data_IF_451130928982
#
_entry.id   IF_451130928982
#
_cell.length_a   1.000
_cell.length_b   1.000
_cell.length_c   1.000
_cell.angle_alpha   90.00
_cell.angle_beta   90.00
_cell.angle_gamma   90.00
#
_symmetry.space_group_name_H-M   'P 1'
#
loop_
_entity.id
_entity.type
_entity.pdbx_description
1 polymer ?
#
# COMPACT_ATOMS: atom_id res chain seq x y z
N UNK A 1 -12.69 -85.22 21.17
CA UNK A 1 -12.05 -84.29 21.12
C UNK A 1 -12.55 -83.10 20.65
N UNK A 2 -13.32 -82.73 21.41
CA UNK A 2 -14.49 -81.97 20.94
C UNK A 2 -13.66 -80.12 20.99
N UNK A 3 -13.58 -79.37 19.91
CA UNK A 3 -13.72 -77.98 19.98
C UNK A 3 -14.77 -77.08 19.94
N UNK A 4 -14.70 -76.40 21.34
CA UNK A 4 -15.17 -75.35 21.76
C UNK A 4 -15.20 -73.84 20.58
N UNK A 5 -16.05 -73.79 19.91
CA UNK A 5 -16.37 -72.39 19.57
C UNK A 5 -16.70 -71.17 20.13
N UNK A 6 -16.17 -70.00 20.71
CA UNK A 6 -16.42 -68.87 21.38
C UNK A 6 -17.27 -68.10 21.11
N UNK A 7 -18.48 -67.31 21.28
CA UNK A 7 -19.24 -66.56 20.72
C UNK A 7 -18.74 -65.36 20.26
N UNK A 8 -19.37 -65.37 19.39
CA UNK A 8 -18.47 -63.90 18.54
C UNK A 8 -19.28 -62.62 19.07
N UNK A 9 -18.88 -61.71 19.75
CA UNK A 9 -18.94 -60.49 20.27
C UNK A 9 -19.73 -59.29 19.25
N UNK A 10 -21.23 -59.12 19.49
CA UNK A 10 -21.82 -58.03 18.15
C UNK A 10 -21.39 -56.62 18.61
N UNK A 11 -20.60 -56.14 19.95
CA UNK A 11 -20.42 -55.20 19.63
C UNK A 11 -18.92 -54.39 19.16
N UNK A 12 -18.50 -55.28 18.59
CA UNK A 12 -17.07 -55.35 17.58
C UNK A 12 -17.40 -54.97 16.17
N UNK A 13 -18.42 -55.23 15.98
CA UNK A 13 -19.35 -54.88 14.47
C UNK A 13 -20.00 -53.67 14.10
N UNK A 14 -20.26 -52.67 15.35
CA UNK A 14 -21.08 -51.21 15.64
C UNK A 14 -20.20 -50.54 15.20
N UNK A 15 -18.90 -50.72 16.08
CA UNK A 15 -17.46 -49.42 15.91
C UNK A 15 -17.07 -49.21 14.15
N UNK A 16 -16.88 -50.22 13.45
CA UNK A 16 -16.27 -50.25 12.11
C UNK A 16 -17.34 -49.73 11.07
N UNK A 17 -18.66 -49.58 11.42
CA UNK A 17 -19.68 -48.90 10.33
C UNK A 17 -19.91 -47.26 10.37
N UNK A 18 -19.61 -47.18 11.92
CA UNK A 18 -19.74 -45.12 11.87
C UNK A 18 -18.62 -44.71 10.97
N UNK A 19 -17.23 -44.75 10.61
CA UNK A 19 -16.09 -44.10 10.24
C UNK A 19 -16.15 -44.20 8.87
N UNK A 20 -17.19 -44.48 7.94
CA UNK A 20 -17.49 -44.69 6.25
C UNK A 20 -18.25 -43.36 6.12
N UNK A 21 -18.85 -42.43 6.57
CA UNK A 21 -19.89 -41.69 6.14
C UNK A 21 -19.01 -40.06 6.27
N UNK A 22 -18.07 -39.85 6.25
CA UNK A 22 -17.61 -38.67 6.46
C UNK A 22 -16.95 -38.32 4.70
N UNK A 23 -17.27 -38.61 3.90
CA UNK A 23 -17.05 -37.96 2.42
C UNK A 23 -17.20 -36.45 2.06
N UNK A 24 -15.96 -35.87 2.74
CA UNK A 24 -15.70 -34.90 1.82
C UNK A 24 -16.85 -33.32 1.75
N UNK A 25 -16.60 -32.85 2.86
CA UNK A 25 -16.33 -30.98 2.53
C UNK A 25 -15.15 -30.99 2.81
N UNK A 26 -14.13 -31.29 1.71
CA UNK A 26 -13.06 -30.65 1.23
C UNK A 26 -13.83 -29.64 0.14
N UNK A 27 -14.31 -28.82 0.52
CA UNK A 27 -14.69 -27.63 -0.54
C UNK A 27 -13.59 -27.56 -1.26
N UNK A 28 -13.36 -27.87 -2.28
CA UNK A 28 -12.45 -27.39 -3.50
C UNK A 28 -12.53 -26.28 -3.48
N UNK A 29 -11.85 -24.72 -2.73
CA UNK A 29 -11.41 -23.61 -2.99
C UNK A 29 -10.76 -23.70 -3.79
N UNK A 30 -11.48 -23.76 -5.54
CA UNK A 30 -10.64 -23.51 -6.43
C UNK A 30 -9.89 -21.96 -6.12
N UNK A 31 -8.26 -22.43 -6.71
CA UNK A 31 -7.80 -20.98 -6.46
C UNK A 31 -8.63 -19.91 -6.91
N UNK A 32 -8.39 -18.92 -6.44
CA UNK A 32 -9.43 -18.00 -7.67
C UNK A 32 -8.44 -17.30 -8.36
N UNK A 33 -8.52 -18.03 -9.41
CA UNK A 33 -7.51 -17.10 -10.84
C UNK A 33 -6.83 -16.16 -10.51
N UNK A 34 -6.08 -15.56 -9.83
CA UNK A 34 -5.33 -14.50 -10.31
C UNK A 34 -4.62 -14.00 -11.18
N UNK A 35 -5.01 -12.51 -11.76
CA UNK A 35 -4.16 -12.49 -13.27
C UNK A 35 -4.99 -12.48 -14.40
N UNK A 36 -6.41 -12.07 -14.23
CA UNK A 36 -7.07 -12.13 -15.29
C UNK A 36 -6.93 -11.19 -16.59
N UNK A 37 -6.58 -9.76 -16.21
CA UNK A 37 -6.44 -8.45 -16.49
C UNK A 37 -6.42 -8.53 -17.63
N UNK A 38 -7.37 -7.80 -18.78
CA UNK A 38 -7.78 -8.26 -19.96
C UNK A 38 -7.03 -6.88 -20.75
N UNK A 39 -5.97 -6.39 -21.28
CA UNK A 39 -5.68 -5.47 -22.24
C UNK A 39 -6.99 -5.03 -22.87
N UNK A 40 -6.92 -3.47 -22.63
CA UNK A 40 -8.50 -2.07 -22.82
C UNK A 40 -7.25 -1.64 -24.06
N UNK A 41 -8.08 -1.02 -24.97
CA UNK A 41 -7.51 0.29 -25.27
C UNK A 41 -8.13 1.69 -24.66
N UNK A 42 -6.82 2.11 -24.16
CA UNK A 42 -6.85 3.73 -23.28
C UNK A 42 -6.82 4.79 -24.42
N UNK A 43 -7.58 5.73 -24.16
CA UNK A 43 -7.66 6.95 -24.68
C UNK A 43 -6.34 7.33 -24.06
N UNK A 44 -5.55 8.50 -24.93
CA UNK A 44 -4.10 9.41 -24.98
C UNK A 44 -4.63 9.93 -23.58
N UNK A 45 -5.17 10.38 -22.98
CA UNK A 45 -5.28 11.19 -21.49
C UNK A 45 -5.47 10.34 -20.60
N UNK A 46 -5.80 9.30 -20.89
CA UNK A 46 -5.59 8.44 -20.01
C UNK A 46 -4.65 8.07 -19.40
N UNK A 47 -4.08 6.97 -20.62
CA UNK A 47 -2.68 6.64 -20.52
C UNK A 47 -1.85 7.62 -20.10
N UNK A 48 -1.81 9.01 -20.38
CA UNK A 48 -1.04 10.32 -19.60
C UNK A 48 -1.00 9.95 -18.60
N UNK A 49 -2.06 9.87 -17.80
CA UNK A 49 -2.63 10.27 -16.97
C UNK A 49 -2.01 9.43 -15.70
N UNK A 50 -2.01 7.95 -16.32
CA UNK A 50 -1.35 6.49 -15.51
C UNK A 50 -0.45 6.90 -15.70
N UNK A 51 0.23 6.90 -16.69
CA UNK A 51 2.14 6.72 -17.08
C UNK A 51 2.77 7.83 -16.05
N UNK A 52 1.99 9.30 -15.98
CA UNK A 52 2.30 9.98 -14.75
C UNK A 52 2.30 9.83 -12.96
N UNK A 53 0.97 9.19 -12.98
CA UNK A 53 0.83 8.32 -11.96
C UNK A 53 2.27 7.18 -11.02
N UNK A 54 2.22 6.53 -12.56
CA UNK A 54 3.34 5.51 -12.33
C UNK A 54 5.05 5.99 -12.41
N UNK A 55 4.90 7.05 -12.90
CA UNK A 55 6.42 7.41 -13.04
C UNK A 55 7.00 8.41 -11.83
N UNK A 56 5.90 8.93 -11.25
CA UNK A 56 6.06 9.76 -10.02
C UNK A 56 6.55 8.58 -8.68
N UNK A 57 7.73 8.96 -8.49
CA UNK A 57 8.36 7.36 -7.83
C UNK A 57 9.32 8.09 -6.67
N UNK A 58 8.06 9.24 -5.58
CA UNK A 58 8.56 9.48 -3.99
C UNK A 58 8.50 8.40 -3.54
N UNK A 59 9.32 8.12 -2.76
CA UNK A 59 9.59 7.19 -1.60
C UNK A 59 8.27 6.93 -0.73
N UNK A 60 8.20 5.87 0.28
CA UNK A 60 7.16 5.91 0.66
C UNK A 60 7.00 6.69 1.97
N UNK A 61 7.69 7.62 2.47
CA UNK A 61 8.09 8.33 3.41
C UNK A 61 6.51 8.99 4.10
N UNK A 62 6.10 8.36 5.17
CA UNK A 62 4.67 8.86 5.62
C UNK A 62 4.82 10.49 5.99
N UNK A 63 4.58 11.08 5.50
CA UNK A 63 4.08 12.85 5.91
C UNK A 63 2.62 12.66 6.97
N UNK A 64 2.83 13.02 7.94
CA UNK A 64 2.04 13.06 9.38
C UNK A 64 1.09 14.95 9.10
N UNK A 65 0.46 15.34 9.45
CA UNK A 65 -0.28 16.61 9.52
C UNK A 65 0.03 16.78 11.84
N UNK A 66 0.13 15.52 12.06
CA UNK A 66 0.58 15.90 13.63
C UNK A 66 0.89 14.47 14.48
N UNK A 67 0.96 14.79 15.70
CA UNK A 67 1.67 13.79 16.37
C UNK A 67 0.85 12.86 16.46
N UNK A 68 -0.25 13.08 17.13
CA UNK A 68 -1.68 12.19 17.00
C UNK A 68 -1.69 10.97 15.61
N UNK A 69 -1.74 12.10 14.75
CA UNK A 69 -1.81 11.27 13.29
C UNK A 69 -0.69 10.16 12.86
N UNK A 70 0.54 10.55 13.90
CA UNK A 70 1.73 10.01 13.25
C UNK A 70 1.79 8.60 14.57
N UNK A 71 0.82 8.70 16.11
CA UNK A 71 1.03 7.74 16.80
C UNK A 71 0.34 6.79 15.95
N UNK A 72 -1.35 7.46 15.75
CA UNK A 72 -2.00 6.68 15.10
C UNK A 72 -1.80 5.39 14.12
N UNK A 73 -0.66 5.83 13.25
CA UNK A 73 -0.25 5.21 12.13
C UNK A 73 1.05 4.19 12.38
N UNK A 74 1.34 4.89 13.76
CA UNK A 74 2.13 3.59 14.53
C UNK A 74 1.57 2.60 14.88
N UNK A 75 0.49 2.90 15.65
CA UNK A 75 -0.32 1.76 16.30
C UNK A 75 -1.05 1.04 14.84
N UNK A 76 -1.13 1.57 13.90
CA UNK A 76 -1.78 0.84 12.86
C UNK A 76 -0.67 -0.55 12.35
N UNK A 77 0.56 0.13 11.93
CA UNK A 77 1.67 -0.38 11.73
C UNK A 77 2.05 -1.57 12.05
N UNK A 78 2.03 -1.60 14.11
CA UNK A 78 2.25 -2.94 14.63
C UNK A 78 1.12 -3.66 14.94
N UNK A 79 -0.08 -3.30 14.74
CA UNK A 79 -1.45 -4.31 14.18
C UNK A 79 -1.24 -4.94 13.37
N UNK A 80 -0.99 -4.35 12.27
CA UNK A 80 -0.49 -5.17 10.98
C UNK A 80 0.53 -5.93 10.45
N UNK A 81 1.18 -5.24 11.52
CA UNK A 81 2.97 -6.42 11.13
C UNK A 81 2.64 -7.10 12.05
N UNK A 82 1.95 -7.49 13.33
CA UNK A 82 1.36 -8.94 13.75
C UNK A 82 0.38 -9.85 13.39
N UNK A 83 -0.62 -9.17 12.16
CA UNK A 83 -1.75 -10.02 11.68
C UNK A 83 -0.49 -10.60 10.59
N UNK A 84 0.39 -10.05 9.76
CA UNK A 84 1.45 -10.27 8.67
C UNK A 84 2.40 -11.17 9.32
N UNK A 85 2.76 -11.11 10.54
CA UNK A 85 4.11 -12.32 10.85
C UNK A 85 4.47 -13.66 10.07
N UNK A 86 3.19 -14.03 10.49
CA UNK A 86 2.71 -15.93 9.94
C UNK A 86 3.29 -15.72 7.84
N UNK A 87 3.18 -14.94 7.34
CA UNK A 87 3.14 -14.59 6.34
C UNK A 87 4.84 -14.07 6.15
N UNK A 88 4.98 -13.41 6.60
CA UNK A 88 6.38 -12.19 6.53
C UNK A 88 7.21 -12.26 7.95
N UNK A 89 7.87 -13.30 7.90
CA UNK A 89 8.46 -13.72 9.50
C UNK A 89 9.49 -12.41 9.62
N UNK A 90 10.31 -12.25 8.62
CA UNK A 90 11.14 -10.90 8.73
C UNK A 90 10.36 -9.73 9.44
N UNK A 91 10.93 -8.97 10.04
CA UNK A 91 10.25 -7.71 10.77
C UNK A 91 10.82 -6.65 9.37
N UNK A 92 11.86 -6.44 9.21
CA UNK A 92 12.15 -5.42 8.31
C UNK A 92 11.58 -5.26 6.92
N UNK A 93 11.55 -6.14 6.18
CA UNK A 93 10.60 -7.16 5.48
C UNK A 93 9.34 -6.40 5.33
N UNK A 94 8.52 -6.77 6.46
CA UNK A 94 7.26 -6.47 7.07
C UNK A 94 6.97 -5.14 7.12
N UNK A 95 7.72 -4.23 7.61
CA UNK A 95 7.81 -3.07 8.04
C UNK A 95 7.53 -1.95 6.60
N UNK A 96 8.84 -2.72 5.83
CA UNK A 96 9.01 -1.81 4.56
C UNK A 96 7.84 -2.15 3.69
N UNK A 97 7.18 -3.10 3.82
CA UNK A 97 6.04 -4.16 2.83
C UNK A 97 4.65 -3.33 3.39
N UNK A 98 4.03 -3.09 4.43
CA UNK A 98 3.28 -1.93 5.14
C UNK A 98 3.15 -0.94 4.59
N UNK A 99 4.49 -0.09 5.28
CA UNK A 99 4.72 1.65 4.91
C UNK A 99 4.10 1.57 3.19
N UNK A 100 4.98 0.77 2.77
CA UNK A 100 4.69 1.12 1.15
C UNK A 100 3.07 0.94 0.37
N UNK A 101 2.89 -0.33 1.42
CA UNK A 101 1.00 -0.61 1.03
C UNK A 101 0.28 0.66 1.31
N UNK A 102 0.33 1.07 2.66
CA UNK A 102 -0.36 2.12 2.94
C UNK A 102 0.30 3.64 2.52
N UNK A 103 1.03 3.33 1.74
CA UNK A 103 1.52 4.73 1.15
C UNK A 103 1.32 4.85 -0.34
N UNK A 104 1.13 3.70 -1.04
CA UNK A 104 0.46 3.52 -2.56
C UNK A 104 -1.26 3.15 -2.41
N UNK A 105 -1.42 2.97 -1.05
CA UNK A 105 -2.95 2.40 -1.44
C UNK A 105 -3.65 4.25 -0.64
N UNK A 106 -2.72 4.93 0.09
CA UNK A 106 -3.86 6.44 0.19
C UNK A 106 -3.31 7.36 -1.07
N UNK A 107 -2.25 7.34 -2.03
CA UNK A 107 -1.99 8.09 -2.50
C UNK A 107 -3.18 7.92 -3.96
N UNK A 108 -3.40 6.87 -4.23
CA UNK A 108 -4.50 6.02 -5.13
C UNK A 108 -5.73 6.15 -4.50
N UNK A 109 -5.57 6.80 -3.29
CA UNK A 109 -7.38 6.97 -3.05
C UNK A 109 -8.08 5.89 -2.33
N UNK A 110 -7.27 4.38 -1.81
CA UNK A 110 -7.67 3.50 -1.68
C UNK A 110 -7.97 3.02 -0.52
N UNK A 111 -8.80 2.57 0.38
CA UNK A 111 -8.92 1.89 1.56
C UNK A 111 -7.35 0.87 1.33
N UNK A 112 -6.95 0.90 2.71
CA UNK A 112 -5.64 0.00 2.69
C UNK A 112 -6.01 -1.51 2.77
N UNK A 113 -7.30 -1.67 4.01
CA UNK A 113 -7.50 -2.39 4.06
C UNK A 113 -7.54 -3.87 2.75
N UNK A 114 -8.22 -2.79 2.39
CA UNK A 114 -9.43 -3.82 0.95
C UNK A 114 -7.54 -3.74 0.15
N UNK A 115 -6.71 -2.84 -0.10
CA UNK A 115 -5.55 -3.17 -1.10
C UNK A 115 -4.85 -4.57 -0.53
N UNK A 116 -4.71 -4.62 1.13
CA UNK A 116 -4.01 -5.61 1.82
C UNK A 116 -4.70 -7.13 1.83
N UNK A 117 -6.23 -7.10 1.27
CA UNK A 117 -7.30 -8.44 1.01
C UNK A 117 -7.07 -8.69 -0.15
N UNK A 118 -6.84 -7.62 -1.26
CA UNK A 118 -6.89 -8.03 -2.31
C UNK A 118 -5.16 -8.57 -2.52
N UNK A 119 -4.16 -8.19 -1.70
CA UNK A 119 -2.88 -8.94 -2.22
C UNK A 119 -2.73 -10.41 -1.32
N UNK A 120 -3.72 -10.56 -0.70
CA UNK A 120 -3.80 -11.66 0.16
C UNK A 120 -4.31 -13.06 -0.90
N UNK A 121 -5.43 -12.00 -1.83
CA UNK A 121 -6.07 -13.27 -2.79
C UNK A 121 -5.53 -13.13 -3.96
N UNK A 122 -4.25 -12.36 -4.59
CA UNK A 122 -3.54 -12.47 -5.61
C UNK A 122 -2.37 -13.72 -5.46
N UNK A 123 -1.82 -13.02 -4.42
CA UNK A 123 0.05 -13.80 -4.12
C UNK A 123 -0.20 -14.40 -2.69
N UNK A 124 -1.13 -14.07 -1.61
CA UNK A 124 -0.75 -14.47 -0.46
C UNK A 124 0.51 -13.86 0.03
N UNK A 125 0.44 -12.68 -0.02
CA UNK A 125 1.67 -11.77 0.25
C UNK A 125 3.39 -12.27 -0.76
N UNK A 126 3.61 -12.90 -1.32
CA UNK A 126 4.22 -13.53 -2.56
C UNK A 126 5.07 -12.60 -3.19
N UNK A 127 6.63 -12.25 -2.89
CA UNK A 127 6.92 -10.90 -3.47
C UNK A 127 6.84 -11.70 -5.52
N UNK A 128 7.75 -12.81 -5.22
CA UNK A 128 7.76 -13.83 -6.59
C UNK A 128 6.64 -14.79 -7.13
N UNK A 129 5.80 -14.13 -6.77
CA UNK A 129 4.38 -15.21 -7.27
C UNK A 129 4.33 -14.76 -8.98
N UNK A 130 4.14 -15.84 -9.92
CA UNK A 130 3.83 -15.69 -10.73
C UNK A 130 2.36 -17.06 -11.43
N UNK A 131 1.63 -16.41 -11.85
CA UNK A 131 0.29 -17.03 -12.55
C UNK A 131 0.56 -17.68 -13.66
N UNK A 132 -0.33 -19.15 -13.89
CA UNK A 132 -0.35 -19.54 -15.15
C UNK A 132 -0.66 -18.77 -16.22
N UNK A 133 -1.02 -17.68 -16.20
CA UNK A 133 -1.31 -16.40 -17.52
C UNK A 133 0.15 -15.90 -17.55
N UNK A 134 0.87 -15.49 -16.78
CA UNK A 134 1.86 -14.62 -16.65
C UNK A 134 1.68 -13.44 -15.70
N UNK A 135 1.14 -13.32 -14.78
CA UNK A 135 0.67 -12.28 -14.02
C UNK A 135 2.20 -12.38 -12.79
N UNK A 136 2.44 -10.85 -12.17
CA UNK A 136 3.73 -10.84 -11.29
C UNK A 136 3.51 -10.02 -10.14
N UNK A 137 4.09 -10.67 -9.20
CA UNK A 137 4.63 -10.13 -7.54
C UNK A 137 2.79 -9.69 -7.08
N UNK A 138 3.27 -9.06 -6.00
CA UNK A 138 2.22 -9.51 -4.61
C UNK A 138 0.52 -8.88 -5.32
N UNK A 139 0.57 -7.88 -6.31
CA UNK A 139 -0.70 -7.56 -6.87
C UNK A 139 -1.35 -8.24 -7.98
N UNK A 140 -0.60 -9.47 -8.82
CA UNK A 140 -0.24 -9.93 -9.78
C UNK A 140 -0.67 -9.07 -11.13
N UNK A 141 0.33 -7.99 -10.96
CA UNK A 141 0.41 -7.37 -12.45
C UNK A 141 0.73 -8.08 -14.05
N UNK A 142 -0.38 -8.00 -14.67
CA UNK A 142 -0.25 -9.15 -16.21
C UNK A 142 1.43 -7.78 -16.63
N UNK A 143 2.01 -8.42 -17.54
CA UNK A 143 3.31 -7.61 -17.92
C UNK A 143 2.96 -6.39 -18.64
N UNK A 144 1.80 -6.86 -19.63
CA UNK A 144 1.58 -5.93 -20.94
C UNK A 144 1.04 -4.32 -20.35
N UNK A 145 0.59 -4.31 -18.84
CA UNK A 145 0.33 -3.13 -18.25
C UNK A 145 1.87 -1.97 -18.24
N UNK A 146 2.95 -2.90 -18.20
CA UNK A 146 4.79 -2.16 -18.14
C UNK A 146 4.68 -1.44 -19.33
N UNK A 147 4.46 -2.52 -20.43
CA UNK A 147 4.30 -1.17 -22.04
C UNK A 147 3.53 -0.35 -22.38
N UNK A 148 2.08 -0.20 -21.67
CA UNK A 148 0.66 0.57 -21.55
C UNK A 148 1.34 2.18 -20.89
N UNK A 149 1.91 1.50 -19.82
CA UNK A 149 1.73 2.83 -18.29
C UNK A 149 2.99 2.92 -17.73
N UNK A 150 4.03 1.91 -18.19
CA UNK A 150 5.17 2.32 -17.78
C UNK A 150 6.84 1.93 -18.74
N UNK A 151 8.13 1.97 -18.32
CA UNK A 151 8.82 1.78 -19.02
C UNK A 151 9.17 0.72 -19.74
N UNK A 152 7.99 -0.55 -19.77
CA UNK A 152 8.41 -1.75 -20.67
C UNK A 152 9.07 -2.89 -20.27
N UNK A 153 9.76 -3.08 -19.15
CA UNK A 153 10.14 -3.92 -18.21
C UNK A 153 9.30 -4.34 -17.50
N UNK A 154 9.16 -5.38 -18.58
CA UNK A 154 7.77 -6.73 -16.86
C UNK A 154 8.87 -7.14 -15.77
N UNK A 155 10.34 -7.25 -15.73
CA UNK A 155 10.86 -7.49 -14.84
C UNK A 155 11.17 -6.85 -13.52
N UNK A 156 10.71 -5.36 -13.34
CA UNK A 156 10.12 -4.49 -12.30
C UNK A 156 8.75 -4.46 -11.69
N UNK A 157 8.34 -5.44 -12.37
CA UNK A 157 7.45 -5.97 -11.64
C UNK A 157 7.14 -6.67 -10.46
N UNK A 158 8.47 -7.63 -10.20
CA UNK A 158 8.99 -8.07 -9.28
C UNK A 158 9.92 -7.24 -7.93
N UNK A 159 9.79 -5.76 -8.12
CA UNK A 159 10.11 -4.81 -7.25
C UNK A 159 8.67 -4.58 -6.65
N UNK A 160 8.97 -4.37 -5.12
CA UNK A 160 8.16 -4.10 -4.19
C UNK A 160 7.23 -2.84 -4.55
N UNK A 161 7.68 -1.77 -4.53
CA UNK A 161 7.20 -0.65 -4.24
C UNK A 161 6.29 -0.52 -6.03
N UNK A 162 7.38 -1.05 -6.91
CA UNK A 162 6.74 -0.70 -8.55
C UNK A 162 5.11 -1.44 -8.83
N UNK A 163 5.59 -3.12 -8.06
CA UNK A 163 4.22 -4.00 -8.22
C UNK A 163 3.03 -3.25 -7.54
N UNK A 164 2.98 -3.11 -6.24
CA UNK A 164 2.11 -2.01 -5.20
C UNK A 164 1.67 -0.62 -5.78
N UNK A 165 2.58 0.32 -7.35
CA UNK A 165 2.30 1.63 -7.53
C UNK A 165 0.89 0.86 -8.68
N UNK A 166 1.90 0.23 -9.06
CA UNK A 166 0.81 -0.69 -11.01
C UNK A 166 -0.25 -0.58 -10.00
N UNK A 167 -0.81 -1.80 -8.94
CA UNK A 167 -1.42 -2.37 -8.41
C UNK A 167 -2.95 -1.23 -8.41
N UNK A 168 -2.22 -0.23 -7.35
CA UNK A 168 -3.22 0.60 -7.18
C UNK A 168 -3.68 1.27 -8.20
N UNK A 169 -2.69 1.95 -8.58
CA UNK A 169 -2.99 2.93 -9.69
C UNK A 169 -4.27 2.34 -11.30
N UNK A 170 -4.09 1.18 -11.13
CA UNK A 170 -4.68 0.24 -12.13
C UNK A 170 -6.00 -0.28 -11.70
N UNK A 171 -6.18 -0.63 -10.03
CA UNK A 171 -7.13 -0.98 -9.68
C UNK A 171 -8.58 0.46 -9.33
N UNK A 172 -7.46 1.57 -9.04
CA UNK A 172 -7.91 3.30 -9.26
C UNK A 172 -8.17 3.74 -10.37
N UNK A 173 -7.88 3.49 -11.49
CA UNK A 173 -8.43 3.32 -13.10
C UNK A 173 -9.98 2.78 -13.21
N UNK A 174 -9.94 1.34 -12.64
CA UNK A 174 -11.01 0.63 -12.68
C UNK A 174 -11.96 1.23 -11.68
N UNK A 175 -11.74 1.84 -10.42
CA UNK A 175 -12.65 2.30 -10.17
C UNK A 175 -13.47 3.63 -10.64
N UNK A 176 -12.55 4.17 -10.83
CA UNK A 176 -13.12 5.16 -11.52
C UNK A 176 -13.96 5.63 -12.85
N UNK A 177 -13.68 4.07 -13.72
CA UNK A 177 -13.87 3.73 -15.05
C UNK A 177 -15.54 3.11 -14.90
N UNK A 178 -15.95 2.22 -13.15
CA UNK A 178 -17.22 1.99 -12.61
C UNK A 178 -17.33 3.50 -12.11
N UNK A 179 -17.31 4.26 -12.06
CA UNK A 179 -18.07 5.32 -11.01
C UNK A 179 -18.24 5.21 -9.30
N UNK A 180 -17.07 4.61 -9.30
CA UNK A 180 -17.41 4.14 -7.73
C UNK A 180 -17.40 2.62 -7.77
N UNK A 181 -18.24 1.82 -8.07
CA UNK A 181 -18.55 0.66 -8.14
C UNK A 181 -17.17 0.08 -7.77
N UNK A 182 -16.74 -0.26 -6.57
CA UNK A 182 -15.64 -0.92 -6.19
C UNK A 182 -15.88 -2.57 -6.70
N UNK A 183 -17.23 -3.15 -6.21
CA UNK A 183 -17.01 -4.89 -6.85
C UNK A 183 -17.03 -4.71 -8.29
N UNK A 184 -17.50 -4.27 -9.28
CA UNK A 184 -17.30 -4.30 -10.88
C UNK A 184 -15.91 -3.94 -11.14
N UNK A 185 -15.23 -2.83 -10.09
CA UNK A 185 -13.31 -2.63 -10.47
C UNK A 185 -13.02 -3.88 -10.08
N UNK A 186 -12.79 -4.74 -8.78
CA UNK A 186 -12.60 -5.76 -8.80
C UNK A 186 -12.92 -6.99 -9.67
N UNK A 187 -13.56 -6.55 -10.55
CA UNK A 187 -14.27 -8.07 -11.54
C UNK A 187 -13.87 -7.80 -12.57
N UNK A 188 -13.59 -6.18 -13.28
CA UNK A 188 -12.40 -5.73 -13.94
C UNK A 188 -10.88 -6.23 -13.71
N UNK A 189 -10.31 -5.64 -12.89
CA UNK A 189 -8.96 -6.26 -12.24
C UNK A 189 -8.90 -7.46 -12.40
N UNK A 190 -9.11 -8.24 -12.30
CA UNK A 190 -9.61 -9.96 -12.17
C UNK A 190 -9.89 -10.28 -13.53
N UNK A 191 -10.22 -9.20 -14.54
CA UNK A 191 -11.32 -10.34 -15.98
C UNK A 191 -12.26 -10.94 -15.59
N UNK A 192 -12.95 -10.48 -14.46
CA UNK A 192 -14.26 -10.89 -14.56
C UNK A 192 -15.40 -10.49 -14.08
N UNK A 193 -15.30 -9.17 -14.31
CA UNK A 193 -16.76 -8.27 -14.40
C UNK A 193 -17.77 -8.83 -14.53
N UNK A 194 -18.54 -8.12 -13.27
CA UNK A 194 -20.17 -8.45 -13.04
C UNK A 194 -20.37 -10.17 -12.30
N UNK A 195 -18.77 -10.85 -12.45
CA UNK A 195 -18.98 -12.33 -11.57
C UNK A 195 -18.42 -12.21 -10.07
N UNK A 196 -19.53 -12.68 -8.91
CA UNK A 196 -19.17 -12.37 -7.69
C UNK A 196 -18.09 -12.82 -6.96
N UNK A 197 -17.55 -14.11 -7.52
CA UNK A 197 -16.35 -14.94 -6.93
C UNK A 197 -15.34 -13.86 -6.04
N UNK A 198 -14.68 -13.21 -7.40
CA UNK A 198 -13.25 -12.58 -7.23
C UNK A 198 -13.89 -11.46 -6.08
N UNK A 199 -14.42 -10.30 -6.32
CA UNK A 199 -15.04 -9.36 -5.33
C UNK A 199 -15.54 -9.77 -4.12
N UNK A 200 -16.04 -11.07 -3.79
CA UNK A 200 -16.64 -11.27 -2.61
C UNK A 200 -14.96 -12.13 -1.90
N UNK A 201 -14.20 -12.56 -2.59
CA UNK A 201 -12.78 -13.50 -2.01
C UNK A 201 -11.88 -11.89 -1.29
N UNK A 202 -12.29 -10.95 -2.24
CA UNK A 202 -11.24 -9.75 -1.90
C UNK A 202 -11.70 -9.00 -0.25
N UNK A 203 -13.59 -8.71 -0.54
CA UNK A 203 -14.13 -8.15 0.56
C UNK A 203 -13.68 -9.38 1.91
N UNK A 204 -13.91 -10.50 1.48
CA UNK A 204 -13.85 -11.19 2.62
C UNK A 204 -12.53 -11.29 3.28
N UNK A 205 -11.29 -11.12 2.78
CA UNK A 205 -9.96 -11.14 2.86
C UNK A 205 -9.22 -10.16 3.43
N UNK A 206 -10.61 -8.68 3.10
CA UNK A 206 -10.15 -7.53 3.96
C UNK A 206 -10.56 -7.09 5.42
N UNK A 207 -11.64 -8.17 5.89
CA UNK A 207 -11.87 -8.10 6.89
C UNK A 207 -11.29 -8.27 8.19
N UNK A 208 -10.14 -9.03 8.04
CA UNK A 208 -9.21 -9.14 8.69
C UNK A 208 -8.00 -8.33 9.08
N UNK A 209 -7.98 -7.09 7.87
CA UNK A 209 -6.86 -6.06 8.21
C UNK A 209 -7.89 -4.90 8.14
N UNK A 210 -8.75 -4.41 8.55
CA UNK A 210 -9.90 -3.50 9.09
C UNK A 210 -9.21 -3.11 9.85
N UNK A 211 -9.11 -1.93 10.50
CA UNK A 211 -7.82 -1.20 11.81
C UNK A 211 -9.09 -0.46 12.49
N UNK A 212 -10.06 -0.48 13.27
CA UNK A 212 -9.98 0.46 14.49
C UNK A 212 -8.72 1.12 15.61
N UNK A 213 -8.70 2.39 15.54
CA UNK A 213 -8.05 2.80 16.69
C UNK A 213 -8.35 3.12 18.21
N UNK A 214 -8.43 2.17 19.17
CA UNK A 214 -8.71 2.57 20.24
C UNK A 214 -7.52 3.30 20.84
N UNK A 215 -7.20 4.51 20.58
CA UNK A 215 -6.58 4.92 21.63
C UNK A 215 -7.70 6.14 22.40
N UNK A 216 -6.78 6.42 23.44
CA UNK A 216 -8.01 6.84 24.49
C UNK A 216 -7.67 8.33 23.68
N UNK A 217 -8.76 9.19 23.79
CA UNK A 217 -8.77 10.54 23.38
C UNK A 217 -7.54 11.34 24.09
N UNK A 218 -6.73 12.51 23.44
CA UNK A 218 -6.04 12.78 23.93
C UNK A 218 -6.31 13.32 25.40
N UNK A 219 -5.56 13.09 26.51
CA UNK A 219 -5.63 14.18 27.33
C UNK A 219 -6.08 15.81 27.24
N UNK A 220 -6.77 15.94 27.09
CA UNK A 220 -6.91 17.59 27.69
C UNK A 220 -5.83 18.12 28.57
N UNK A 221 -5.17 18.97 27.93
CA UNK A 221 -3.53 19.16 28.76
C UNK A 221 -4.06 19.54 29.84
N UNK A 222 -3.78 19.31 30.76
CA UNK A 222 -4.01 19.09 32.39
C UNK A 222 -3.98 21.06 32.34
N UNK A 223 -4.43 21.64 33.16
CA UNK A 223 -4.53 22.87 33.26
C UNK A 223 -3.39 23.45 34.26
N UNK A 224 -2.16 24.16 33.78
CA UNK A 224 -1.06 24.17 34.73
C UNK A 224 -1.84 24.34 36.16
N UNK A 225 -1.42 23.69 37.13
CA UNK A 225 -1.96 24.08 38.66
C UNK A 225 -1.41 24.94 38.71
N UNK A 226 -2.29 25.76 39.59
CA UNK A 226 -2.26 26.96 39.75
C UNK A 226 -0.56 26.92 40.86
N UNK A 227 0.46 27.87 39.92
CA UNK A 227 1.39 28.31 41.45
C UNK A 227 0.94 28.68 42.72
N UNK A 228 2.13 28.00 43.41
CA UNK A 228 1.89 28.44 44.74
C UNK A 228 2.02 29.98 45.11
N UNK A 229 1.27 30.45 45.65
CA UNK A 229 1.47 31.97 46.09
C UNK A 229 2.90 31.93 46.35
N UNK A 230 3.79 32.93 45.42
CA UNK A 230 4.90 33.32 46.26
C UNK A 230 5.00 34.43 47.01
N UNK A 231 5.00 34.01 48.81
CA UNK A 231 5.61 34.72 50.12
C UNK A 231 5.79 35.95 49.19
N UNK A 232 5.17 37.25 49.77
CA UNK A 232 6.00 38.20 49.37
C UNK A 232 6.31 38.91 51.06
N UNK A 233 8.06 38.82 50.59
CA UNK A 233 8.90 39.11 52.00
C UNK A 233 8.83 40.77 51.85
N UNK A 234 8.85 42.06 52.33
CA UNK A 234 8.89 43.54 52.05
C UNK A 234 10.20 43.66 52.11
N UNK A 235 10.04 45.47 52.24
CA UNK A 235 11.49 45.62 51.44
C UNK A 235 12.61 45.94 52.66
N UNK A 236 13.92 46.44 52.45
CA UNK A 236 14.79 47.39 53.39
C UNK A 236 15.99 47.96 52.20
N UNK A 237 15.54 49.21 51.95
CA UNK A 237 16.25 50.06 52.01
C UNK A 237 17.79 50.46 51.89
N UNK A 238 18.26 51.03 50.47
CA UNK A 238 19.12 51.90 50.72
C UNK A 238 19.76 52.02 49.38
N UNK A 239 19.29 53.52 48.65
CA UNK A 239 20.32 53.68 47.83
C UNK A 239 21.29 54.84 48.09
N UNK A 240 22.39 54.96 47.52
CA UNK A 240 22.63 55.86 45.89
C UNK A 240 24.09 55.50 45.16
N UNK A 241 24.11 55.48 44.10
CA UNK A 241 25.12 56.47 43.29
C UNK A 241 25.83 55.86 41.87
N UNK A 242 25.17 56.80 40.97
CA UNK A 242 26.13 56.81 39.91
C UNK A 242 27.20 56.39 39.51
N UNK A 243 26.68 55.91 38.07
CA UNK A 243 27.88 56.07 36.95
C UNK A 243 27.20 55.96 35.82
N UNK A 244 26.59 56.50 34.47
CA UNK A 244 26.57 56.38 33.09
C UNK A 244 27.78 56.01 32.19
N UNK A 245 27.65 55.95 30.60
CA UNK A 245 27.90 55.11 30.33
C UNK A 245 29.29 55.34 29.44
N UNK A 246 29.77 54.46 28.31
CA UNK A 246 29.51 54.66 26.82
C UNK A 246 29.08 53.67 26.06
N UNK A 247 28.16 53.62 25.28
CA UNK A 247 27.85 53.56 23.58
C UNK A 247 29.25 52.75 23.10
N UNK A 248 28.60 51.44 21.87
CA UNK A 248 29.06 51.59 20.38
C UNK A 248 28.30 50.03 20.23
N UNK A 249 27.58 50.13 18.89
CA UNK A 249 27.62 49.89 17.77
C UNK A 249 27.08 48.39 17.55
N UNK A 250 25.89 48.62 16.77
CA UNK A 250 25.40 47.78 15.63
C UNK A 250 26.00 47.23 14.71
N UNK A 251 25.36 45.79 14.28
CA UNK A 251 25.41 45.11 12.71
C UNK A 251 24.57 44.32 12.80
N UNK A 252 23.47 44.47 12.18
CA UNK A 252 22.56 43.80 11.56
C UNK A 252 23.36 43.54 10.50
N UNK A 253 22.89 42.25 9.79
CA UNK A 253 23.12 41.38 8.44
C UNK A 253 22.17 40.82 8.25
N UNK A 254 21.76 41.47 7.02
CA UNK A 254 20.14 40.35 6.65
C UNK A 254 20.59 39.43 5.84
N UNK A 255 20.20 38.04 5.56
CA UNK A 255 20.40 36.93 5.04
C UNK A 255 20.11 37.12 3.78
N UNK A 256 20.42 36.71 2.28
CA UNK A 256 20.36 36.78 0.88
C UNK A 256 19.12 35.66 0.83
N UNK A 257 18.34 36.45 0.05
CA UNK A 257 17.23 35.72 -0.83
C UNK A 257 17.98 34.75 -1.79
N UNK A 258 17.14 33.57 -2.18
CA UNK A 258 17.39 32.72 -3.07
C UNK A 258 17.88 33.12 -4.64
N UNK A 259 18.85 32.92 -5.37
CA UNK A 259 18.71 33.28 -6.81
C UNK A 259 18.46 32.09 -7.15
N UNK A 260 17.37 32.38 -7.99
CA UNK A 260 16.81 31.39 -9.26
C UNK A 260 17.69 31.84 -10.47
N UNK A 261 18.10 30.73 -11.08
CA UNK A 261 18.84 31.11 -12.51
C UNK A 261 17.82 30.96 -13.58
N UNK A 262 18.08 32.03 -14.89
CA UNK A 262 16.84 31.43 -15.90
C UNK A 262 17.22 31.12 -16.79
N UNK A 263 15.85 29.85 -17.56
CA UNK A 263 16.13 29.04 -18.25
C UNK A 263 17.03 29.72 -19.70
N UNK A 264 17.87 28.80 -20.04
CA UNK A 264 18.77 29.24 -21.26
C UNK A 264 17.89 29.05 -22.88
N UNK A 265 17.60 30.51 -23.26
CA UNK A 265 16.97 30.24 -24.75
C UNK A 265 17.82 29.44 -26.09
N UNK A 266 17.24 28.76 -26.86
CA UNK A 266 17.66 27.75 -27.75
C UNK A 266 19.12 28.07 -28.61
N UNK A 267 19.29 27.30 -29.31
CA UNK A 267 19.71 27.55 -30.66
C UNK A 267 19.15 26.19 -31.81
N UNK A 268 18.52 26.97 -32.70
CA UNK A 268 18.24 25.93 -33.95
C UNK A 268 19.28 26.27 -34.68
N UNK A 269 19.46 24.45 -35.36
CA UNK A 269 20.15 24.52 -35.99
C UNK A 269 19.24 23.50 -36.82
N UNK A 270 18.99 24.31 -38.18
CA UNK A 270 19.02 23.67 -39.47
C UNK A 270 19.67 22.82 -40.47
N UNK A 271 19.18 21.75 -40.17
CA UNK A 271 20.27 20.97 -41.40
C UNK A 271 19.37 19.92 -42.21
N UNK A 272 18.60 20.05 -43.13
CA UNK A 272 18.51 19.09 -44.57
C UNK A 272 19.51 18.15 -44.57
N UNK A 273 19.31 17.24 -44.18
CA UNK A 273 19.96 16.21 -45.42
C UNK A 273 19.05 15.24 -46.21
N UNK A 274 18.72 15.56 -47.30
CA UNK A 274 17.97 14.62 -48.43
C UNK A 274 18.52 13.20 -48.82
N UNK A 275 18.07 12.06 -48.70
CA UNK A 275 18.58 11.42 -49.27
C UNK A 275 17.64 9.81 -49.67
N UNK A 276 16.82 10.39 -50.82
CA UNK A 276 16.58 9.37 -51.67
C UNK A 276 16.78 7.62 -51.60
N UNK A 277 16.67 6.81 -51.60
CA UNK A 277 16.68 5.54 -51.86
C UNK A 277 15.27 4.57 -51.97
N UNK A 278 15.20 4.51 -53.49
CA UNK A 278 14.13 3.89 -54.59
C UNK A 278 13.75 2.37 -54.20
N UNK A 279 12.83 2.07 -54.40
CA UNK A 279 12.22 0.28 -54.26
C UNK A 279 12.74 -0.23 -55.73
N UNK A 280 13.28 -1.63 -54.97
CA UNK A 280 13.13 -2.45 -55.83
C UNK A 280 12.22 -3.69 -55.10
N UNK A 281 11.35 -3.97 -56.67
CA UNK A 281 10.31 -5.24 -56.49
C UNK A 281 11.12 -6.24 -57.78
N UNK A 282 10.71 -7.09 -58.04
CA UNK A 282 9.49 -7.91 -57.83
C UNK A 282 9.95 -8.97 -56.96
#
# INVERSE_FOLDING_TARGET
>A
MSLQTGPSDPRRRQTLRQLALLPGLLALARPARAGGQIEEPLADSVRTALSSAIANSAPPVPIFASTAARLAYLRWLSAMSDRLYKRMPDLDRRVDFLQTVWYESRRAGLETSLVLGLIQVESGFRKYAVSVVGARGYMQIMPFWTRVIGDGDPGKLFHMQTNLRFGCVILRHYLDRERGDMFMALGRYNGSRGKPQYPNAVFAAQRPWEYVDHAPPPALSATPAPEPPTSSAAPTSSAPMAASPPTSHAASHPIPASVIPPARKGHSVSGAVTNAIKPASP
#
